data_IF_641508011613
#
_entry.id   IF_641508011613
#
_cell.length_a   1.000
_cell.length_b   1.000
_cell.length_c   1.000
_cell.angle_alpha   90.00
_cell.angle_beta   90.00
_cell.angle_gamma   90.00
#
_symmetry.space_group_name_H-M   'P 1'
#
loop_
_entity.id
_entity.type
_entity.pdbx_description
1 polymer ?
#
# COMPACT_ATOMS: atom_id res chain seq x y z
N UNK A 1 -12.73 -43.80 -15.08
CA UNK A 1 -11.64 -43.76 -15.60
C UNK A 1 -11.83 -42.57 -16.79
N UNK A 2 -11.97 -41.53 -16.12
CA UNK A 2 -12.12 -40.48 -17.23
C UNK A 2 -11.36 -39.24 -17.68
N UNK A 3 -11.91 -38.91 -19.18
CA UNK A 3 -11.57 -38.60 -20.33
C UNK A 3 -11.58 -37.08 -20.29
N UNK A 4 -11.85 -35.98 -19.00
CA UNK A 4 -11.92 -34.87 -18.39
C UNK A 4 -10.44 -34.08 -18.53
N UNK A 5 -9.35 -35.11 -17.95
CA UNK A 5 -8.11 -34.31 -17.94
C UNK A 5 -6.99 -33.30 -18.99
N UNK A 6 -7.85 -33.77 -20.21
CA UNK A 6 -6.67 -33.14 -21.48
C UNK A 6 -6.65 -31.86 -22.27
N UNK A 7 -7.60 -30.93 -21.46
CA UNK A 7 -7.99 -29.61 -22.28
C UNK A 7 -6.89 -28.75 -21.36
N UNK A 8 -6.10 -28.74 -20.29
CA UNK A 8 -5.58 -27.39 -19.44
C UNK A 8 -4.13 -26.98 -19.70
N UNK A 9 -3.50 -27.66 -20.83
CA UNK A 9 -2.16 -27.58 -20.77
C UNK A 9 -1.63 -26.29 -22.27
N UNK A 10 -2.54 -25.58 -22.68
CA UNK A 10 -2.44 -24.33 -23.87
C UNK A 10 -1.37 -23.64 -23.19
N UNK A 11 -0.04 -23.54 -23.54
CA UNK A 11 1.12 -22.66 -23.23
C UNK A 11 0.55 -21.08 -23.25
N UNK A 12 0.54 -20.24 -22.17
CA UNK A 12 0.32 -18.89 -22.21
C UNK A 12 1.81 -18.14 -23.07
N UNK A 13 0.91 -17.39 -24.23
CA UNK A 13 1.89 -16.45 -24.66
C UNK A 13 2.32 -15.29 -23.58
N UNK A 14 3.89 -15.56 -23.61
CA UNK A 14 4.57 -14.73 -23.09
C UNK A 14 4.57 -13.27 -23.65
N UNK A 15 3.61 -12.94 -23.15
CA UNK A 15 3.39 -11.20 -23.98
C UNK A 15 4.43 -10.59 -23.25
N UNK A 16 5.38 -10.18 -23.98
CA UNK A 16 6.69 -8.90 -24.12
C UNK A 16 5.91 -7.92 -24.44
N UNK A 17 5.44 -6.93 -23.25
CA UNK A 17 4.90 -6.11 -23.64
C UNK A 17 6.44 -4.84 -23.00
N UNK A 18 6.05 -3.83 -23.16
CA UNK A 18 6.87 -2.67 -23.13
C UNK A 18 7.14 -2.55 -21.41
N UNK A 19 8.58 -3.68 -21.02
CA UNK A 19 9.04 -3.26 -19.49
C UNK A 19 9.39 -1.65 -19.55
N UNK A 20 8.37 -0.93 -19.26
CA UNK A 20 9.24 0.40 -18.31
C UNK A 20 10.13 -0.11 -17.20
N UNK A 21 11.25 0.14 -17.48
CA UNK A 21 11.95 -1.02 -16.76
C UNK A 21 11.87 -0.28 -15.43
N UNK A 22 11.19 -0.73 -14.07
CA UNK A 22 10.85 -0.53 -12.94
C UNK A 22 12.39 -0.23 -12.39
N UNK A 23 12.93 -0.78 -12.68
CA UNK A 23 14.61 -0.65 -11.86
C UNK A 23 14.86 0.76 -12.41
N UNK A 24 14.43 1.40 -13.57
CA UNK A 24 14.71 3.13 -13.85
C UNK A 24 14.08 3.86 -12.70
N UNK A 25 12.99 4.06 -12.34
CA UNK A 25 12.08 4.00 -11.90
C UNK A 25 12.33 4.34 -10.29
N UNK A 26 12.86 3.02 -9.78
CA UNK A 26 13.74 2.86 -8.73
C UNK A 26 15.33 3.28 -8.50
N UNK A 27 16.00 3.15 -9.48
CA UNK A 27 16.74 4.37 -9.26
C UNK A 27 16.91 5.61 -9.46
N UNK A 28 16.06 5.95 -10.43
CA UNK A 28 15.83 7.64 -9.79
C UNK A 28 15.21 8.04 -8.57
N UNK A 29 14.04 7.36 -8.37
CA UNK A 29 14.05 7.50 -6.58
C UNK A 29 14.60 7.71 -5.54
N UNK A 30 15.65 6.63 -5.79
CA UNK A 30 16.64 6.36 -4.71
C UNK A 30 17.82 7.12 -5.08
N UNK A 31 18.00 7.59 -6.25
CA UNK A 31 19.13 8.37 -6.50
C UNK A 31 18.67 10.00 -5.89
N UNK A 32 17.31 10.02 -6.32
CA UNK A 32 16.73 11.44 -5.89
C UNK A 32 16.99 11.62 -4.29
N UNK A 33 15.72 10.65 -3.87
CA UNK A 33 15.90 10.07 -2.16
C UNK A 33 17.62 10.37 -1.22
N UNK A 34 18.81 9.63 -2.09
CA UNK A 34 19.76 10.00 -1.94
C UNK A 34 20.40 11.32 -2.34
N UNK A 35 20.38 11.53 -2.87
CA UNK A 35 20.51 13.29 -3.13
C UNK A 35 20.56 14.26 -2.28
N UNK A 36 18.41 14.03 -2.09
CA UNK A 36 18.10 15.00 -0.95
C UNK A 36 18.29 13.96 0.02
N UNK A 37 18.82 13.27 0.69
CA UNK A 37 19.21 12.83 2.03
C UNK A 37 20.95 13.47 2.48
N UNK A 38 21.39 13.11 0.95
CA UNK A 38 23.24 14.16 1.19
C UNK A 38 23.28 15.12 1.40
N UNK A 39 23.04 16.05 2.89
CA UNK A 39 23.33 17.00 3.49
C UNK A 39 24.63 17.98 2.75
N UNK A 40 24.44 17.98 1.69
CA UNK A 40 25.53 18.65 1.18
C UNK A 40 24.38 19.84 0.75
N UNK A 41 25.03 21.40 1.14
CA UNK A 41 24.33 22.48 1.32
C UNK A 41 24.31 22.47 0.00
N UNK A 42 22.99 22.81 -1.00
CA UNK A 42 23.03 23.60 -2.05
C UNK A 42 23.17 25.16 -2.28
N UNK A 43 24.05 25.29 -2.98
CA UNK A 43 24.99 26.49 -2.79
C UNK A 43 24.79 28.01 -2.92
N UNK A 44 23.00 27.73 -3.46
CA UNK A 44 22.13 28.77 -4.45
C UNK A 44 21.16 28.80 -3.80
N UNK A 45 20.58 27.97 -4.16
CA UNK A 45 18.76 27.91 -3.57
C UNK A 45 18.72 28.13 -1.93
N UNK A 46 19.90 27.62 -1.17
CA UNK A 46 19.94 27.77 0.26
C UNK A 46 19.22 29.06 1.04
N UNK A 47 19.66 30.69 -0.02
CA UNK A 47 19.05 31.77 0.82
C UNK A 47 17.74 31.84 -0.06
N UNK A 48 17.27 31.35 -0.50
CA UNK A 48 16.09 31.59 -0.82
C UNK A 48 15.03 30.92 -0.13
N UNK A 49 15.47 29.34 -0.06
CA UNK A 49 14.68 28.93 0.90
C UNK A 49 14.40 28.86 2.54
N UNK A 50 16.21 29.27 2.90
CA UNK A 50 15.79 29.55 4.31
C UNK A 50 14.86 30.93 4.42
N UNK A 51 14.60 32.03 3.70
CA UNK A 51 14.03 32.86 3.67
C UNK A 51 12.29 33.01 3.45
N UNK A 52 12.14 31.59 2.55
CA UNK A 52 10.93 31.20 2.56
C UNK A 52 10.62 30.11 3.95
N UNK A 53 11.49 29.59 4.42
CA UNK A 53 11.25 28.29 5.43
C UNK A 53 12.39 28.74 6.48
N UNK A 54 12.45 30.06 7.72
CA UNK A 54 13.35 30.37 8.68
C UNK A 54 13.65 28.48 9.13
N UNK A 55 14.66 28.27 9.38
CA UNK A 55 15.24 27.54 10.45
C UNK A 55 15.32 28.04 11.74
N UNK A 56 13.96 27.33 12.23
CA UNK A 56 14.43 27.99 13.92
C UNK A 56 15.25 26.53 14.57
N UNK A 57 16.14 27.96 14.87
CA UNK A 57 17.67 26.83 15.70
C UNK A 57 17.24 27.28 17.25
N UNK A 58 15.83 26.29 17.72
CA UNK A 58 15.17 26.04 18.94
C UNK A 58 16.19 24.77 19.73
N UNK A 59 17.14 24.81 20.76
CA UNK A 59 17.69 23.41 21.05
C UNK A 59 16.77 23.50 22.34
N UNK A 60 15.41 23.62 22.55
CA UNK A 60 14.24 23.89 23.71
C UNK A 60 14.25 22.18 23.98
N UNK A 61 15.23 21.29 23.42
CA UNK A 61 14.77 19.60 23.63
C UNK A 61 13.81 19.59 22.91
N UNK A 62 13.06 18.20 22.99
CA UNK A 62 12.13 17.46 21.97
C UNK A 62 10.89 18.26 21.54
N UNK A 63 10.34 18.95 22.73
CA UNK A 63 8.90 19.80 22.45
C UNK A 63 9.45 20.73 21.65
N UNK A 64 10.53 21.72 21.74
CA UNK A 64 10.92 22.74 20.50
C UNK A 64 11.57 22.07 19.15
N UNK A 65 12.00 21.12 19.21
CA UNK A 65 12.33 20.48 17.89
C UNK A 65 10.90 19.78 17.17
N UNK A 66 9.83 19.33 17.33
CA UNK A 66 9.12 18.89 16.90
C UNK A 66 8.44 19.66 15.93
N UNK A 67 8.25 20.96 16.27
CA UNK A 67 7.68 22.01 15.58
C UNK A 67 8.62 22.44 14.33
N UNK A 68 9.24 21.74 13.79
CA UNK A 68 10.19 21.87 12.94
C UNK A 68 9.28 20.33 11.78
N UNK A 69 8.62 19.88 12.93
CA UNK A 69 7.81 18.33 11.65
C UNK A 69 6.48 19.08 11.21
N UNK A 70 6.54 19.00 10.24
CA UNK A 70 5.03 19.52 9.91
C UNK A 70 4.15 18.56 8.84
N UNK A 71 4.59 17.01 9.01
CA UNK A 71 3.34 16.35 8.61
C UNK A 71 2.62 15.93 9.69
N UNK A 72 1.33 15.17 9.56
CA UNK A 72 0.65 14.84 10.52
C UNK A 72 0.63 13.75 11.62
N UNK A 73 0.51 13.70 12.83
CA UNK A 73 0.92 13.54 13.81
C UNK A 73 -0.11 13.13 14.72
N UNK A 74 -0.06 12.66 16.34
CA UNK A 74 -1.21 12.60 16.77
C UNK A 74 -2.34 11.80 16.39
N UNK A 75 -3.73 12.21 16.81
CA UNK A 75 -5.05 12.05 16.52
C UNK A 75 -5.30 12.20 15.39
N UNK A 76 -4.90 12.82 14.37
CA UNK A 76 -4.87 13.23 13.12
C UNK A 76 -4.11 12.20 12.04
N UNK A 77 -2.79 12.63 12.36
CA UNK A 77 -1.92 11.14 11.78
C UNK A 77 -2.03 9.64 12.11
N UNK A 78 -3.05 9.63 13.42
CA UNK A 78 -3.62 8.25 13.10
C UNK A 78 -4.64 7.98 12.23
N UNK A 79 -5.84 8.68 12.22
CA UNK A 79 -6.79 8.69 11.06
C UNK A 79 -6.49 8.88 9.94
N UNK A 80 -5.23 9.55 9.82
CA UNK A 80 -4.62 9.66 8.42
C UNK A 80 -4.18 8.20 7.93
N UNK A 81 -2.99 7.34 8.90
CA UNK A 81 -2.74 6.08 8.39
C UNK A 81 -3.92 5.21 8.16
N UNK A 82 -4.99 5.10 9.01
CA UNK A 82 -6.06 4.51 8.94
C UNK A 82 -6.79 4.52 7.49
N UNK A 83 -6.86 5.46 6.98
CA UNK A 83 -7.20 6.13 5.42
C UNK A 83 -6.36 5.35 4.37
N UNK A 84 -5.33 5.84 4.79
CA UNK A 84 -4.15 5.14 3.88
C UNK A 84 -3.75 3.83 3.71
N UNK A 85 -4.03 2.60 4.94
CA UNK A 85 -4.23 1.67 4.74
C UNK A 85 -5.77 1.35 4.32
N UNK A 86 -6.50 1.40 4.17
CA UNK A 86 -8.02 1.73 3.64
C UNK A 86 -7.87 1.73 1.87
N UNK A 87 -7.59 2.65 1.79
CA UNK A 87 -7.11 3.24 0.43
C UNK A 87 -6.01 1.80 -0.28
N UNK A 88 -5.21 1.49 0.59
CA UNK A 88 -4.27 0.33 -0.14
C UNK A 88 -5.01 -1.20 -0.26
N UNK A 89 -5.63 -1.27 0.72
CA UNK A 89 -6.51 -2.64 0.60
C UNK A 89 -7.42 -2.42 -0.71
N UNK A 90 -8.60 -1.21 -0.60
CA UNK A 90 -9.28 -1.60 -1.80
C UNK A 90 -8.57 -1.70 -2.97
N UNK A 91 -7.68 -0.10 -3.15
CA UNK A 91 -6.70 -0.18 -4.34
C UNK A 91 -6.25 -1.15 -4.66
N UNK A 92 -5.56 -2.36 -4.15
CA UNK A 92 -4.91 -4.01 -4.12
C UNK A 92 -5.95 -4.73 -4.52
N UNK A 93 -7.26 -4.72 -4.81
CA UNK A 93 -8.18 -5.53 -4.54
C UNK A 93 -8.87 -4.77 -5.76
N UNK A 94 -8.37 -3.56 -6.55
CA UNK A 94 -9.32 -3.04 -7.29
C UNK A 94 -10.67 -2.96 -7.26
N UNK A 95 -11.17 -2.32 -6.41
CA UNK A 95 -12.31 -1.80 -6.11
C UNK A 95 -11.80 -0.33 -5.71
N UNK A 96 -12.84 0.60 -5.63
CA UNK A 96 -13.18 2.18 -5.02
C UNK A 96 -12.93 2.38 -3.55
N UNK A 97 -12.33 2.33 -2.76
CA UNK A 97 -11.73 2.99 -1.66
C UNK A 97 -13.23 3.71 -0.87
N UNK A 98 -13.61 4.86 -1.82
CA UNK A 98 -14.99 5.69 -1.07
C UNK A 98 -16.16 4.70 -1.13
N UNK A 99 -17.01 4.55 -0.53
CA UNK A 99 -18.05 4.01 -0.18
C UNK A 99 -18.58 4.83 -1.29
N UNK A 100 -20.07 4.09 -1.87
CA UNK A 100 -20.14 3.06 -2.31
C UNK A 100 -19.18 2.00 -2.93
N UNK A 101 -19.11 0.77 -2.58
CA UNK A 101 -17.55 0.30 -3.33
C UNK A 101 -17.92 -0.29 -4.68
N UNK A 102 -17.48 0.42 -5.67
CA UNK A 102 -17.54 0.25 -7.30
C UNK A 102 -16.56 -0.64 -7.51
N UNK A 103 -16.43 -0.71 -8.77
CA UNK A 103 -14.99 -1.49 -9.68
C UNK A 103 -14.83 -0.20 -10.09
N UNK A 104 -13.33 0.03 -9.72
CA UNK A 104 -12.98 0.94 -10.57
C UNK A 104 -13.28 0.60 -12.17
N UNK A 105 -13.48 1.57 -12.63
CA UNK A 105 -13.56 1.59 -14.43
C UNK A 105 -12.69 2.52 -15.31
N UNK A 106 -12.29 3.66 -14.39
CA UNK A 106 -11.78 5.00 -14.74
C UNK A 106 -10.32 4.63 -14.38
N UNK A 107 -9.61 3.23 -14.99
CA UNK A 107 -8.19 3.43 -15.15
C UNK A 107 -7.31 4.82 -15.27
N UNK A 108 -7.34 4.94 -16.00
CA UNK A 108 -6.76 6.78 -16.72
C UNK A 108 -7.10 7.69 -14.98
N UNK A 109 -8.32 7.71 -15.02
CA UNK A 109 -8.51 8.65 -13.80
C UNK A 109 -7.61 8.18 -12.17
N UNK A 110 -7.93 6.93 -12.22
CA UNK A 110 -7.09 6.75 -11.13
C UNK A 110 -5.68 7.03 -11.07
N UNK A 111 -4.78 6.53 -11.94
CA UNK A 111 -3.41 6.43 -12.16
C UNK A 111 -3.35 8.55 -12.17
N UNK A 112 -3.81 8.96 -13.03
CA UNK A 112 -3.68 11.06 -12.53
C UNK A 112 -3.78 11.38 -10.98
N UNK A 113 -4.83 10.86 -10.69
CA UNK A 113 -5.10 10.99 -8.95
C UNK A 113 -3.90 11.00 -8.24
N UNK A 114 -2.93 9.52 -8.58
CA UNK A 114 -1.94 9.13 -7.85
C UNK A 114 -0.87 9.65 -8.06
N UNK A 115 -0.57 10.05 -9.55
CA UNK A 115 0.49 11.09 -9.85
C UNK A 115 0.91 11.85 -9.21
N UNK A 116 -0.81 13.04 -9.11
CA UNK A 116 -0.78 14.44 -8.26
C UNK A 116 -0.12 14.24 -7.49
N UNK A 117 -0.96 13.32 -6.49
CA UNK A 117 -0.92 12.94 -4.86
C UNK A 117 0.81 12.73 -4.79
N UNK A 118 1.72 11.77 -5.70
CA UNK A 118 3.01 11.68 -5.55
C UNK A 118 3.77 12.63 -5.92
N UNK A 119 3.52 13.75 -6.46
CA UNK A 119 3.93 15.01 -7.06
C UNK A 119 4.10 16.10 -6.08
N UNK A 120 2.90 16.10 -5.08
CA UNK A 120 2.34 16.92 -3.70
C UNK A 120 3.55 16.11 -2.94
N UNK A 121 3.19 15.19 -2.43
CA UNK A 121 3.67 14.35 -1.82
C UNK A 121 5.11 14.55 -0.83
N UNK A 122 5.85 14.05 -2.14
CA UNK A 122 7.26 14.00 -2.27
C UNK A 122 8.10 15.73 -1.86
N UNK A 123 7.95 16.92 -2.51
CA UNK A 123 7.79 17.71 -2.29
C UNK A 123 7.74 17.91 -0.90
N UNK A 124 6.55 18.51 -0.21
CA UNK A 124 6.04 18.22 1.34
C UNK A 124 7.14 17.93 2.24
N UNK A 125 6.98 16.52 1.74
CA UNK A 125 7.59 15.28 2.79
C UNK A 125 9.42 16.00 2.71
N UNK A 126 9.45 15.87 1.69
CA UNK A 126 11.12 16.46 1.34
C UNK A 126 11.32 18.16 2.14
N UNK A 127 10.51 18.97 1.91
CA UNK A 127 10.81 19.91 3.21
C UNK A 127 10.64 20.13 4.47
N UNK A 128 9.79 18.69 4.91
CA UNK A 128 9.56 18.81 5.98
C UNK A 128 10.84 17.87 6.41
N UNK A 129 11.49 17.13 5.95
CA UNK A 129 12.71 16.16 6.52
C UNK A 129 13.79 17.31 6.28
N UNK A 130 13.71 18.06 5.29
CA UNK A 130 15.19 19.09 5.24
C UNK A 130 14.94 20.78 6.67
N UNK A 131 13.95 20.62 6.88
CA UNK A 131 13.67 21.52 8.09
C UNK A 131 14.41 20.81 9.88
N UNK A 132 13.74 19.56 9.71
CA UNK A 132 14.28 18.64 10.64
C UNK A 132 15.69 18.26 10.72
N UNK A 133 16.51 18.83 9.61
CA UNK A 133 17.53 17.94 9.59
C UNK A 133 18.91 17.86 10.51
N UNK A 134 18.38 18.44 11.45
CA UNK A 134 19.36 18.89 12.64
C UNK A 134 19.21 17.88 13.87
N UNK A 135 17.90 16.89 13.52
CA UNK A 135 17.28 15.69 14.28
C UNK A 135 17.16 14.65 13.22
N UNK A 136 18.20 13.62 13.65
CA UNK A 136 18.20 12.48 12.67
C UNK A 136 17.04 11.30 13.09
N UNK A 137 16.28 12.00 14.44
CA UNK A 137 14.99 11.12 14.45
C UNK A 137 13.91 11.53 13.67
N UNK A 138 13.48 12.57 13.84
CA UNK A 138 12.67 13.35 12.59
C UNK A 138 12.98 12.90 11.18
N UNK A 139 13.84 13.13 10.75
CA UNK A 139 14.53 13.07 9.30
C UNK A 139 13.74 10.92 9.02
N UNK A 140 14.54 10.22 9.79
CA UNK A 140 14.04 8.71 9.37
C UNK A 140 12.57 8.49 9.57
N UNK A 141 11.41 9.14 10.21
CA UNK A 141 10.04 9.22 10.46
C UNK A 141 9.41 9.98 9.56
N UNK A 142 10.50 11.00 9.10
CA UNK A 142 9.76 11.78 7.65
C UNK A 142 10.07 11.09 6.40
N UNK A 143 10.99 10.23 6.47
CA UNK A 143 11.09 8.92 5.30
C UNK A 143 10.41 8.06 5.06
N UNK A 144 10.10 7.49 6.46
CA UNK A 144 8.77 6.27 6.93
C UNK A 144 7.94 6.91 6.03
N UNK A 145 7.17 8.26 6.52
CA UNK A 145 6.12 9.34 5.79
C UNK A 145 6.20 9.09 4.61
N UNK A 146 7.09 8.97 3.84
CA UNK A 146 7.37 9.22 2.58
C UNK A 146 7.25 8.21 1.52
N UNK A 147 7.79 6.87 2.50
CA UNK A 147 7.68 5.76 1.37
C UNK A 147 6.57 4.97 1.57
N UNK A 148 5.36 5.34 3.22
CA UNK A 148 4.23 4.60 2.88
C UNK A 148 3.49 5.66 1.99
N UNK A 149 3.77 7.45 1.51
CA UNK A 149 2.86 7.27 0.33
C UNK A 149 3.58 7.20 -1.34
N UNK A 150 4.79 7.08 -1.26
CA UNK A 150 5.30 6.27 -2.57
C UNK A 150 4.93 4.84 -2.83
N UNK A 151 4.13 4.02 -1.30
CA UNK A 151 4.23 2.71 -1.69
C UNK A 151 2.58 2.63 -2.07
N UNK A 152 1.80 4.00 -1.50
CA UNK A 152 0.02 4.02 -1.84
C UNK A 152 0.12 4.35 -2.84
N UNK A 153 0.89 5.49 -3.89
CA UNK A 153 1.03 5.89 -5.19
C UNK A 153 0.99 5.02 -6.66
N UNK A 154 1.94 3.94 -5.77
CA UNK A 154 2.75 2.86 -6.62
C UNK A 154 1.66 1.58 -7.01
N UNK A 155 0.91 1.49 -5.77
CA UNK A 155 -0.20 0.23 -5.80
C UNK A 155 -1.49 0.73 -6.77
N UNK A 156 -1.56 2.03 -6.71
CA UNK A 156 -2.54 2.81 -7.28
C UNK A 156 -2.41 2.58 -8.61
N UNK A 157 -1.04 3.20 -9.31
CA UNK A 157 -0.42 3.33 -10.60
C UNK A 157 -0.63 1.82 -11.00
N UNK A 158 0.07 0.35 -10.22
CA UNK A 158 0.31 -0.56 -10.71
C UNK A 158 -1.03 -1.19 -10.85
N UNK A 159 -2.32 -0.66 -10.19
CA UNK A 159 -3.41 -0.88 -10.45
C UNK A 159 -4.26 -1.08 -11.76
N UNK A 160 -4.11 0.21 -11.77
CA UNK A 160 -4.68 1.38 -12.91
C UNK A 160 -4.13 0.63 -14.41
N UNK A 161 -2.54 0.29 -14.11
CA UNK A 161 -1.81 -0.11 -15.16
C UNK A 161 -2.51 -1.56 -15.90
N UNK A 162 -2.69 -2.66 -14.66
CA UNK A 162 -3.36 -3.64 -15.04
C UNK A 162 -4.58 -3.76 -15.72
N UNK A 163 -5.61 -2.93 -14.80
CA UNK A 163 -7.07 -2.73 -15.96
C UNK A 163 -7.02 -2.56 -16.96
N UNK A 164 -5.88 -1.17 -17.40
CA UNK A 164 -5.79 -0.86 -18.91
C UNK A 164 -5.35 -1.68 -19.77
N UNK A 165 -4.78 -2.90 -19.48
CA UNK A 165 -4.23 -3.54 -20.14
C UNK A 165 -5.62 -4.54 -20.53
N UNK A 166 -6.09 -4.74 -19.72
CA UNK A 166 -7.81 -5.72 -19.79
C UNK A 166 -8.66 -4.99 -20.82
N UNK A 167 -8.57 -4.05 -20.98
CA UNK A 167 -9.75 -2.94 -21.68
C UNK A 167 -9.06 -3.41 -22.90
N UNK A 168 -7.78 -3.01 -23.69
CA UNK A 168 -7.49 -3.23 -24.45
C UNK A 168 -7.54 -4.74 -25.32
N UNK A 169 -7.21 -5.72 -24.49
CA UNK A 169 -7.18 -7.36 -24.62
C UNK A 169 -8.82 -7.22 -25.13
N UNK A 170 -9.54 -6.83 -24.42
CA UNK A 170 -11.28 -7.59 -24.73
C UNK A 170 -11.66 -6.27 -25.90
N UNK A 171 -11.29 -5.28 -26.40
CA UNK A 171 -11.41 -4.59 -27.21
C UNK A 171 -10.81 -5.39 -28.63
N UNK A 172 -9.35 -5.64 -28.62
CA UNK A 172 -9.09 -6.58 -29.42
C UNK A 172 -9.66 -7.57 -30.37
N UNK A 173 -10.14 -8.55 -29.09
CA UNK A 173 -10.76 -9.47 -29.14
C UNK A 173 -12.51 -9.34 -29.89
N UNK A 174 -12.91 -8.30 -29.51
CA UNK A 174 -14.17 -7.85 -30.69
C UNK A 174 -14.27 -7.76 -31.63
N UNK A 175 -13.01 -7.40 -32.19
CA UNK A 175 -12.56 -6.24 -33.57
C UNK A 175 -11.97 -7.75 -34.52
N UNK A 176 -12.24 -9.09 -33.99
CA UNK A 176 -11.69 -10.00 -35.15
C UNK A 176 -12.90 -10.18 -35.63
N UNK A 177 -13.08 -9.57 -36.98
CA UNK A 177 -14.32 -10.14 -37.85
C UNK A 177 -14.95 -11.42 -37.87
N UNK A 178 -15.75 -12.27 -37.52
CA UNK A 178 -16.21 -13.77 -37.76
C UNK A 178 -16.10 -13.57 -39.54
N UNK A 179 -14.88 -13.66 -39.63
CA UNK A 179 -14.85 -14.28 -41.00
C UNK A 179 -14.88 -15.68 -41.28
N UNK A 180 -15.77 -15.96 -40.08
CA UNK A 180 -16.72 -17.24 -40.35
C UNK A 180 -17.70 -16.69 -41.55
N UNK A 181 -17.11 -16.80 -42.79
CA UNK A 181 -18.14 -17.07 -43.95
C UNK A 181 -18.46 -18.93 -43.45
N UNK A 182 -19.48 -19.15 -42.17
CA UNK A 182 -20.08 -20.67 -41.90
C UNK A 182 -20.68 -20.67 -43.21
N UNK A 183 -20.03 -21.52 -44.54
CA UNK A 183 -21.24 -21.43 -45.77
C UNK A 183 -22.54 -22.19 -44.92
N UNK A 184 -23.67 -21.20 -45.12
CA UNK A 184 -25.02 -21.43 -44.80
C UNK A 184 -25.40 -22.47 -46.13
N UNK A 185 -25.31 -23.99 -44.76
CA UNK A 185 -25.76 -25.21 -46.33
C UNK A 185 -27.05 -24.40 -45.82
N UNK A 186 -27.89 -24.42 -46.86
CA UNK A 186 -29.56 -24.66 -47.01
C UNK A 186 -30.07 -25.92 -46.35
N UNK A 187 -30.98 -25.37 -45.71
CA UNK A 187 -31.56 -26.19 -44.86
C UNK A 187 -32.25 -26.89 -45.66
N UNK A 188 -31.79 -28.39 -45.33
CA UNK A 188 -32.46 -29.23 -46.46
C UNK A 188 -33.74 -29.93 -45.68
N UNK A 189 -34.79 -29.67 -46.23
CA UNK A 189 -36.14 -29.75 -45.86
C UNK A 189 -36.79 -31.06 -45.94
N UNK A 190 -35.71 -32.42 -46.29
CA UNK A 190 -36.30 -33.57 -46.35
C UNK A 190 -35.99 -34.51 -45.17
N UNK A 191 -36.05 -33.47 -43.81
CA UNK A 191 -35.96 -34.03 -42.58
C UNK A 191 -36.46 -32.96 -41.37
N UNK A 192 -38.21 -33.52 -41.08
CA UNK A 192 -38.71 -32.49 -40.54
C UNK A 192 -38.86 -33.07 -38.80
N UNK A 193 -37.69 -34.10 -38.53
CA UNK A 193 -37.73 -33.94 -37.12
C UNK A 193 -36.52 -33.64 -35.93
N UNK A 194 -35.98 -32.63 -36.40
CA UNK A 194 -34.98 -31.78 -36.19
C UNK A 194 -35.75 -30.74 -35.31
N UNK A 195 -36.58 -30.72 -34.54
CA UNK A 195 -37.43 -30.35 -33.40
C UNK A 195 -36.52 -29.47 -32.38
N UNK A 196 -36.36 -28.06 -32.09
CA UNK A 196 -36.24 -27.20 -30.90
C UNK A 196 -35.88 -28.39 -29.70
N UNK A 197 -34.10 -27.56 -29.48
CA UNK A 197 -33.84 -27.70 -28.22
C UNK A 197 -34.01 -25.96 -28.38
N UNK A 198 -34.45 -25.27 -26.68
CA UNK A 198 -34.25 -24.27 -26.84
C UNK A 198 -32.50 -23.83 -26.28
N UNK A 199 -31.68 -24.10 -27.18
CA UNK A 199 -30.40 -23.05 -27.20
C UNK A 199 -30.25 -21.75 -26.50
N UNK A 200 -30.64 -22.06 -25.02
CA UNK A 200 -30.41 -21.18 -23.97
C UNK A 200 -28.82 -20.99 -23.98
N UNK A 201 -28.37 -19.64 -25.04
CA UNK A 201 -27.29 -19.68 -25.58
C UNK A 201 -26.88 -18.76 -23.94
N UNK A 202 -26.19 -19.47 -23.05
CA UNK A 202 -25.63 -19.17 -21.87
C UNK A 202 -24.11 -18.32 -21.92
N UNK A 203 -24.93 -17.04 -22.07
CA UNK A 203 -23.79 -15.53 -22.19
C UNK A 203 -22.76 -15.76 -21.02
N UNK A 204 -21.98 -16.79 -20.52
CA UNK A 204 -21.30 -17.70 -19.41
C UNK A 204 -19.97 -16.68 -19.40
N UNK A 205 -19.38 -16.82 -21.05
CA UNK A 205 -17.80 -16.30 -20.91
C UNK A 205 -17.75 -14.76 -20.14
N UNK A 206 -18.60 -14.31 -19.90
CA UNK A 206 -18.19 -12.75 -19.39
C UNK A 206 -17.74 -12.72 -17.86
N UNK A 207 -18.24 -13.47 -17.51
CA UNK A 207 -18.42 -13.49 -15.85
C UNK A 207 -16.89 -13.95 -15.63
N UNK A 208 -16.48 -15.17 -15.99
CA UNK A 208 -15.49 -15.93 -15.41
C UNK A 208 -13.99 -14.78 -15.82
N UNK A 209 -13.81 -14.27 -16.68
CA UNK A 209 -12.64 -13.25 -17.27
C UNK A 209 -12.65 -11.99 -16.01
N UNK A 210 -13.85 -11.50 -15.61
CA UNK A 210 -14.25 -10.48 -14.90
C UNK A 210 -13.72 -11.08 -13.18
N UNK A 211 -13.71 -12.39 -12.61
CA UNK A 211 -13.44 -12.92 -11.41
C UNK A 211 -12.07 -12.81 -11.37
N UNK A 212 -11.07 -13.20 -12.70
CA UNK A 212 -9.90 -13.03 -12.94
C UNK A 212 -9.01 -12.03 -12.45
N UNK A 213 -9.59 -10.80 -12.80
CA UNK A 213 -8.93 -9.69 -12.82
C UNK A 213 -9.22 -9.50 -11.53
N UNK A 214 -10.17 -9.53 -10.39
CA UNK A 214 -10.28 -9.32 -8.73
C UNK A 214 -8.79 -9.97 -7.98
N UNK A 215 -8.80 -10.83 -8.35
CA UNK A 215 -7.57 -11.77 -7.96
C UNK A 215 -6.01 -11.63 -7.92
N UNK A 216 -5.69 -10.68 -8.59
CA UNK A 216 -4.43 -10.37 -8.62
C UNK A 216 -3.76 -9.53 -8.00
N UNK A 217 -3.49 -10.14 -7.19
CA UNK A 217 -2.27 -9.46 -5.76
C UNK A 217 -1.10 -9.18 -6.22
N UNK A 218 -0.61 -9.06 -7.60
CA UNK A 218 0.55 -8.24 -7.47
C UNK A 218 0.87 -7.29 -7.46
N UNK A 219 0.04 -5.99 -7.25
CA UNK A 219 0.33 -4.91 -6.86
C UNK A 219 0.66 -4.90 -5.03
N UNK A 220 0.22 -5.56 -4.00
CA UNK A 220 0.91 -6.28 -3.09
C UNK A 220 2.07 -5.82 -2.42
N UNK A 221 2.78 -6.87 -3.78
CA UNK A 221 4.45 -6.46 -3.74
C UNK A 221 4.64 -4.93 -3.09
N UNK A 222 4.31 -4.33 -3.29
CA UNK A 222 4.42 -2.24 -3.20
C UNK A 222 4.95 -2.68 -1.87
N UNK A 223 3.92 -3.42 -0.56
CA UNK A 223 4.07 -3.66 0.92
C UNK A 223 5.44 -3.54 1.40
N UNK A 224 6.43 -4.51 0.31
CA UNK A 224 7.57 -4.11 0.53
C UNK A 224 8.54 -3.47 0.91
N UNK A 225 8.33 -2.23 -0.13
CA UNK A 225 8.88 -0.84 0.34
C UNK A 225 8.62 -0.05 1.52
N UNK A 226 6.75 -0.16 1.79
CA UNK A 226 6.66 0.08 3.13
C UNK A 226 7.02 -0.96 4.04
N UNK A 227 7.26 -1.89 3.96
CA UNK A 227 7.70 -2.41 5.21
C UNK A 227 9.75 -1.95 5.71
N UNK A 228 10.11 -2.12 4.49
CA UNK A 228 11.56 -1.05 4.61
C UNK A 228 11.60 0.04 5.16
N UNK A 229 10.70 0.87 4.48
CA UNK A 229 10.34 2.53 5.14
C UNK A 229 10.31 2.42 6.85
N UNK A 230 9.16 1.43 6.55
CA UNK A 230 8.59 0.88 8.45
C UNK A 230 9.70 0.50 9.27
N UNK A 231 10.78 -0.10 9.16
CA UNK A 231 12.14 -0.66 9.83
C UNK A 231 13.11 0.81 10.06
N UNK A 232 12.77 1.66 8.97
CA UNK A 232 14.00 2.94 9.39
C UNK A 232 13.09 3.82 9.90
N UNK A 233 11.86 4.19 9.58
CA UNK A 233 11.22 4.85 10.73
C UNK A 233 11.03 4.72 12.29
N UNK A 234 11.17 3.05 12.61
CA UNK A 234 10.93 2.77 14.21
C UNK A 234 12.50 2.89 14.40
N UNK A 235 13.70 2.66 13.83
CA UNK A 235 14.78 3.06 14.20
C UNK A 235 14.66 4.07 14.45
N UNK A 236 14.17 5.22 14.18
CA UNK A 236 13.88 6.78 14.29
C UNK A 236 13.30 7.42 15.47
N UNK A 237 12.06 6.54 15.33
CA UNK A 237 11.33 6.54 16.57
C UNK A 237 11.71 6.14 17.61
N UNK A 238 12.57 4.84 17.76
CA UNK A 238 13.06 4.11 19.17
C UNK A 238 14.13 5.39 19.96
N UNK A 239 14.77 5.74 19.12
CA UNK A 239 15.79 6.89 19.52
C UNK A 239 15.33 8.03 20.37
N UNK A 240 14.15 8.28 19.34
CA UNK A 240 13.22 9.67 20.18
C UNK A 240 12.28 8.68 21.25
N UNK A 241 12.01 7.82 21.17
CA UNK A 241 11.44 7.60 22.82
C UNK A 241 12.31 6.71 23.83
N UNK A 242 13.66 6.60 23.31
CA UNK A 242 14.75 6.44 24.36
C UNK A 242 15.24 7.65 25.49
N UNK A 243 15.01 9.15 24.24
CA UNK A 243 15.54 10.15 24.87
C UNK A 243 14.19 10.49 26.01
N UNK A 244 13.19 10.55 25.86
CA UNK A 244 11.81 10.87 26.03
C UNK A 244 11.59 9.59 27.27
N UNK A 245 11.64 8.66 27.55
CA UNK A 245 11.32 7.21 27.84
C UNK A 245 11.29 7.77 29.59
N UNK A 246 12.58 8.20 30.11
CA UNK A 246 12.86 8.49 31.72
C UNK A 246 11.85 9.64 32.01
N UNK A 247 11.02 10.61 30.98
CA UNK A 247 11.06 11.72 31.97
C UNK A 247 9.17 12.04 31.43
N UNK A 248 8.47 11.17 30.44
CA UNK A 248 7.06 10.98 29.93
C UNK A 248 7.01 9.80 30.04
N UNK A 249 5.78 9.86 31.29
CA UNK A 249 4.81 8.50 31.64
C UNK A 249 3.85 8.15 30.52
N UNK A 250 3.75 8.74 29.61
CA UNK A 250 2.51 8.73 28.43
C UNK A 250 3.43 7.84 27.73
N UNK A 251 4.48 8.29 27.06
CA UNK A 251 5.65 7.44 26.20
C UNK A 251 5.52 6.03 26.40
N UNK A 252 6.20 5.81 27.80
CA UNK A 252 5.93 4.53 28.54
C UNK A 252 5.21 4.03 28.86
N UNK A 253 3.19 4.49 29.21
CA UNK A 253 2.01 3.70 29.11
C UNK A 253 1.95 3.62 27.57
N UNK A 254 1.86 4.45 26.70
CA UNK A 254 2.16 3.67 25.23
C UNK A 254 2.90 2.61 24.48
N UNK A 255 4.36 2.53 24.89
CA UNK A 255 5.08 1.54 24.39
C UNK A 255 4.76 0.36 25.18
N UNK A 256 4.19 0.08 26.24
CA UNK A 256 4.11 -0.86 26.67
C UNK A 256 2.68 -1.36 26.25
N UNK A 257 1.26 -0.82 26.11
CA UNK A 257 0.50 -0.72 25.54
C UNK A 257 0.60 -1.09 23.87
N UNK A 258 1.64 -0.82 23.12
CA UNK A 258 1.81 -1.20 22.26
C UNK A 258 2.16 -2.17 21.68
N UNK A 259 3.69 -2.85 22.94
CA UNK A 259 4.37 -3.77 23.05
C UNK A 259 3.35 -5.45 23.10
N UNK A 260 2.37 -4.88 24.17
CA UNK A 260 1.52 -6.01 24.45
C UNK A 260 0.51 -6.16 23.57
N UNK A 261 -0.22 -5.60 22.78
CA UNK A 261 -1.09 -5.42 21.74
C UNK A 261 -0.31 -6.59 21.11
N UNK A 262 0.98 -6.20 20.36
CA UNK A 262 1.32 -7.21 19.10
C UNK A 262 1.80 -8.73 19.84
N UNK A 263 1.96 -8.19 21.17
CA UNK A 263 2.70 -9.70 21.70
C UNK A 263 1.17 -10.75 21.80
N UNK A 264 0.01 -10.18 22.20
CA UNK A 264 -1.24 -10.68 22.62
C UNK A 264 -1.81 -11.35 20.95
N UNK A 265 -1.85 -10.57 20.01
CA UNK A 265 -1.88 -10.70 18.88
C UNK A 265 -1.17 -12.09 17.93
N UNK A 266 0.25 -12.26 17.81
CA UNK A 266 0.52 -13.13 17.69
C UNK A 266 0.36 -14.67 17.93
N UNK A 267 0.72 -14.23 19.59
CA UNK A 267 0.60 -15.66 20.78
C UNK A 267 -1.11 -16.19 20.30
N UNK A 268 -1.98 -15.48 19.96
CA UNK A 268 -3.30 -15.69 20.20
C UNK A 268 -3.62 -16.53 18.44
N UNK A 269 -2.86 -15.73 17.28
CA UNK A 269 -2.70 -16.31 16.03
C UNK A 269 -1.75 -17.65 16.23
N UNK A 270 -0.88 -18.03 16.54
CA UNK A 270 -0.19 -19.32 17.21
C UNK A 270 -0.73 -20.20 17.92
N UNK A 271 -1.56 -19.80 19.10
CA UNK A 271 -2.57 -20.93 19.63
C UNK A 271 -3.57 -21.20 19.02
N UNK A 272 -4.42 -20.43 18.36
CA UNK A 272 -5.55 -20.51 16.88
C UNK A 272 -4.96 -21.82 15.70
N UNK A 273 -3.68 -21.62 15.23
CA UNK A 273 -3.51 -22.46 14.17
C UNK A 273 -2.59 -23.89 14.69
N UNK A 274 -1.81 -23.75 15.93
CA UNK A 274 -1.33 -24.92 16.70
C UNK A 274 -2.55 -25.83 17.23
N UNK A 275 -4.05 -25.02 17.95
CA UNK A 275 -4.70 -25.88 17.95
C UNK A 275 -5.57 -26.34 16.64
N UNK A 276 -5.49 -25.89 15.84
CA UNK A 276 -6.67 -26.05 14.31
C UNK A 276 -5.68 -27.23 13.96
N UNK A 277 -3.90 -27.24 13.88
CA UNK A 277 -3.31 -28.58 13.44
C UNK A 277 -3.27 -29.60 14.13
N UNK A 278 -3.41 -29.46 15.96
CA UNK A 278 -3.64 -30.87 16.12
C UNK A 278 -4.78 -31.53 15.77
N UNK A 279 -6.07 -30.79 15.68
CA UNK A 279 -7.29 -31.96 15.69
C UNK A 279 -7.22 -32.69 13.95
N UNK A 280 -6.48 -31.62 13.00
CA UNK A 280 -6.67 -32.44 11.63
C UNK A 280 -5.41 -33.57 11.76
N UNK A 281 -4.38 -33.33 12.41
CA UNK A 281 -3.37 -34.58 12.86
C UNK A 281 -3.86 -35.85 13.28
N UNK A 282 -4.04 -36.87 12.68
CA UNK A 282 -4.21 -37.71 13.63
C UNK A 282 -3.40 -38.66 14.35
N UNK A 283 -1.92 -38.24 14.74
CA UNK A 283 -0.74 -38.60 15.45
C UNK A 283 0.46 -38.76 15.42
N UNK A 284 0.55 -38.40 13.30
CA UNK A 284 1.75 -38.79 12.66
C UNK A 284 2.83 -37.86 12.71
N UNK A 285 4.37 -38.29 12.81
CA UNK A 285 5.19 -37.26 13.20
C UNK A 285 5.02 -36.41 11.96
N UNK A 286 5.11 -36.78 10.87
CA UNK A 286 5.23 -35.95 9.31
C UNK A 286 3.80 -34.64 9.46
N UNK A 287 2.89 -34.91 10.57
CA UNK A 287 1.64 -33.97 10.43
C UNK A 287 2.03 -32.48 11.03
N UNK A 288 2.65 -33.42 12.39
CA UNK A 288 3.20 -33.12 13.33
C UNK A 288 4.48 -31.89 13.16
N UNK A 289 5.38 -32.04 12.27
CA UNK A 289 6.23 -31.28 12.16
C UNK A 289 5.89 -30.29 10.64
N UNK A 290 4.94 -30.83 9.94
CA UNK A 290 4.17 -29.97 9.48
C UNK A 290 3.58 -28.41 9.75
N UNK A 291 2.51 -29.14 11.00
CA UNK A 291 2.12 -28.36 11.96
C UNK A 291 2.75 -27.44 12.38
N UNK A 292 4.31 -27.72 12.87
CA UNK A 292 4.95 -26.93 13.60
C UNK A 292 5.72 -25.59 12.71
N UNK A 293 6.04 -26.18 11.32
CA UNK A 293 6.14 -25.34 10.25
C UNK A 293 5.20 -24.22 10.01
N UNK A 294 3.99 -24.65 9.50
CA UNK A 294 2.25 -23.61 9.28
C UNK A 294 2.49 -22.56 10.60
N UNK A 295 2.72 -23.13 11.93
CA UNK A 295 2.65 -22.26 13.20
C UNK A 295 3.24 -21.35 12.70
N UNK A 296 4.77 -21.55 12.84
CA UNK A 296 5.96 -20.48 12.89
C UNK A 296 5.99 -19.77 11.40
N UNK A 297 5.66 -20.08 10.56
CA UNK A 297 5.50 -19.21 9.17
C UNK A 297 4.37 -18.36 9.40
N UNK A 298 3.12 -18.64 10.12
CA UNK A 298 1.93 -18.13 10.50
C UNK A 298 2.21 -16.52 11.39
N UNK A 299 2.93 -16.80 12.77
CA UNK A 299 3.37 -16.22 13.65
C UNK A 299 4.37 -14.76 13.11
N UNK A 300 5.44 -15.51 11.72
CA UNK A 300 5.83 -14.20 11.52
C UNK A 300 4.85 -13.42 10.51
N UNK A 301 4.44 -13.92 9.66
CA UNK A 301 3.72 -13.34 8.89
C UNK A 301 2.66 -12.77 9.66
N UNK A 302 1.92 -13.06 10.63
CA UNK A 302 0.73 -12.09 11.56
C UNK A 302 2.01 -10.99 12.30
N UNK A 303 3.22 -11.40 13.09
CA UNK A 303 3.83 -10.34 13.57
C UNK A 303 4.32 -9.28 12.56
N UNK A 304 4.91 -9.53 11.38
CA UNK A 304 5.08 -8.32 10.15
C UNK A 304 3.57 -7.62 10.24
N UNK A 305 2.59 -8.50 9.72
CA UNK A 305 1.25 -7.83 9.59
C UNK A 305 1.34 -6.64 10.26
N UNK A 306 1.11 -7.57 11.74
CA UNK A 306 0.31 -6.33 12.65
C UNK A 306 1.65 -5.33 12.90
N UNK A 307 2.84 -5.57 13.35
CA UNK A 307 4.59 -4.65 13.51
C UNK A 307 4.16 -3.75 12.05
N UNK A 308 3.87 -4.16 10.99
CA UNK A 308 3.24 -2.96 9.97
C UNK A 308 2.54 -2.28 10.23
N UNK A 309 1.10 -2.57 10.36
CA UNK A 309 -0.23 -1.95 10.77
C UNK A 309 0.36 -0.92 11.81
N UNK A 310 0.30 -1.44 13.27
CA UNK A 310 0.32 -0.51 14.54
C UNK A 310 1.45 0.21 13.95
N UNK A 311 2.59 0.16 14.05
CA UNK A 311 3.59 0.92 14.15
C UNK A 311 3.66 2.39 13.52
N UNK A 312 3.01 2.89 12.68
CA UNK A 312 2.41 4.52 11.95
C UNK A 312 1.39 4.54 13.28
N UNK A 313 0.41 3.67 13.55
CA UNK A 313 -0.81 4.76 14.95
C UNK A 313 0.06 4.58 15.56
N UNK A 314 1.34 4.35 16.32
CA UNK A 314 2.03 4.07 17.75
C UNK A 314 2.62 5.15 17.19
N UNK A 315 3.34 5.34 16.29
CA UNK A 315 4.29 6.56 15.61
C UNK A 315 3.48 7.95 16.05
N UNK A 316 2.45 8.29 15.47
CA UNK A 316 1.46 9.00 15.73
C UNK A 316 1.09 9.71 17.09
N UNK A 317 0.79 8.22 17.60
CA UNK A 317 0.76 8.47 19.51
C UNK A 317 1.71 9.08 20.12
N UNK A 318 2.89 8.18 19.74
CA UNK A 318 4.44 8.60 20.34
C UNK A 318 4.97 10.51 20.25
N UNK A 319 4.72 10.66 18.71
CA UNK A 319 4.73 12.03 18.55
C UNK A 319 3.78 12.81 19.26
N UNK A 320 2.29 12.83 19.06
CA UNK A 320 1.61 13.61 19.86
C UNK A 320 1.61 13.61 21.61
N UNK A 321 2.32 12.40 21.88
CA UNK A 321 2.88 12.68 23.32
C UNK A 321 3.71 13.54 23.65
N UNK A 322 4.97 13.31 23.10
CA UNK A 322 6.02 14.19 22.83
C UNK A 322 5.69 15.63 22.50
N UNK A 323 4.97 16.20 21.74
CA UNK A 323 4.49 17.18 21.49
C UNK A 323 3.89 17.83 22.25
N UNK A 324 3.19 17.02 23.91
CA UNK A 324 2.16 17.45 24.44
C UNK A 324 1.21 17.82 23.67
N UNK A 325 0.52 17.03 22.13
CA UNK A 325 -0.24 17.48 21.45
C UNK A 325 -0.82 16.18 21.06
N UNK A 326 -1.89 15.56 21.67
CA UNK A 326 -2.68 14.70 21.41
C UNK A 326 -3.42 14.68 20.34
N UNK A 327 -4.10 15.88 19.74
CA UNK A 327 -4.58 15.89 18.38
C UNK A 327 -4.10 15.99 17.54
N UNK A 328 -3.00 16.81 17.42
CA UNK A 328 -1.64 16.53 16.13
C UNK A 328 -2.36 18.05 15.34
N UNK A 329 -2.75 18.68 16.00
CA UNK A 329 -3.28 20.19 15.04
C UNK A 329 -1.79 20.79 15.12
N UNK A 330 -1.53 21.10 13.55
CA UNK A 330 -0.15 21.86 13.14
C UNK A 330 -0.46 23.69 13.50
N UNK A 331 1.00 23.75 14.06
CA UNK A 331 1.30 25.60 14.16
C UNK A 331 0.45 25.93 13.31
N UNK A 332 0.74 27.28 13.43
CA UNK A 332 -0.22 27.97 12.37
C UNK A 332 0.87 28.17 10.95
N UNK A 333 2.15 28.35 11.78
CA UNK A 333 3.63 27.98 10.38
C UNK A 333 3.73 27.14 9.28
N UNK A 334 3.43 25.84 9.93
CA UNK A 334 2.96 24.65 9.26
C UNK A 334 1.48 23.90 9.13
N UNK A 335 0.66 25.00 9.37
CA UNK A 335 -0.95 24.75 8.82
C UNK A 335 -1.09 24.34 7.29
N UNK A 336 -0.38 25.38 6.45
CA UNK A 336 -0.58 24.63 5.01
C UNK A 336 0.23 23.90 4.55
N UNK A 337 1.09 23.59 4.74
CA UNK A 337 2.08 22.00 4.53
C UNK A 337 1.26 20.86 5.03
N UNK A 338 1.26 20.81 5.79
CA UNK A 338 0.16 20.12 6.89
C UNK A 338 -1.35 19.55 5.86
N UNK A 339 -1.84 20.54 5.85
CA UNK A 339 -3.18 20.13 5.07
C UNK A 339 -3.05 19.54 3.76
N UNK A 340 -2.11 20.21 3.11
CA UNK A 340 -1.59 19.94 1.46
C UNK A 340 -1.05 18.19 1.93
N UNK A 341 -0.27 18.08 2.55
CA UNK A 341 0.23 16.70 2.35
C UNK A 341 -0.86 15.59 3.09
N UNK A 342 -1.72 15.89 3.81
CA UNK A 342 -3.20 15.65 4.57
C UNK A 342 -4.04 15.06 3.29
N UNK A 343 -4.08 15.99 2.38
CA UNK A 343 -5.30 16.15 1.35
C UNK A 343 -4.79 15.63 0.41
N UNK A 344 -3.54 16.03 -0.01
CA UNK A 344 -2.93 15.03 -1.03
C UNK A 344 -2.46 14.02 -1.32
N UNK A 345 -2.31 13.06 -0.02
CA UNK A 345 -2.69 11.82 0.87
C UNK A 345 -3.56 11.23 -0.16
N UNK A 346 -4.88 11.67 -0.17
CA UNK A 346 -6.52 11.44 -0.16
C UNK A 346 -6.62 11.26 -1.67
N UNK A 347 -6.09 11.69 -2.29
CA UNK A 347 -6.34 11.82 -3.53
C UNK A 347 -6.83 10.45 -4.52
N UNK A 348 -5.94 9.37 -3.83
CA UNK A 348 -6.28 8.29 -4.58
C UNK A 348 -7.91 7.93 -4.18
N UNK A 349 -8.25 8.05 -2.96
CA UNK A 349 -9.33 7.76 -2.12
C UNK A 349 -10.69 8.23 -3.22
N UNK A 350 -10.42 9.45 -4.08
CA UNK A 350 -11.70 9.88 -5.05
C UNK A 350 -11.52 8.93 -6.47
N UNK A 351 -10.78 7.71 -6.68
CA UNK A 351 -10.38 7.49 -7.63
C UNK A 351 -11.67 6.21 -8.12
N UNK A 352 -12.61 6.73 -9.21
CA UNK A 352 -13.43 5.83 -9.65
C UNK A 352 -13.53 5.15 -10.86
#
# INVERSE_FOLDING_TARGET
MNAADNILTKPRPHLKGPLISWKGIFGALLVFSAKSASASPFPNVSRHANQMFPIKNITGGPVGEIQCYALPYGAVGMISHLFTYWTIAWTGVGRTPAWPFHRTEHGKFTMALSIISLLICIPVATISIHRCRLTWHFVLIGFWKLTTSITQGCVAVHRAFIMHKFKHSASTSATSPMNNTANYQPINPANPQQQQGPDMFKHTSSSQTLQFIVQNYTPLWWLIVYLVGTTIGMVGLIGLIVSDFRHNSNVRSLTYGFVVAIAVLALTTVAYWYKLHLEQNNGELKGLIKAYLQTFGSFFIVLVAAFGFFSPLYSDMVLGAIAQNWSGFPSEENQVLYWTWFGAKRLPMFAH
#
